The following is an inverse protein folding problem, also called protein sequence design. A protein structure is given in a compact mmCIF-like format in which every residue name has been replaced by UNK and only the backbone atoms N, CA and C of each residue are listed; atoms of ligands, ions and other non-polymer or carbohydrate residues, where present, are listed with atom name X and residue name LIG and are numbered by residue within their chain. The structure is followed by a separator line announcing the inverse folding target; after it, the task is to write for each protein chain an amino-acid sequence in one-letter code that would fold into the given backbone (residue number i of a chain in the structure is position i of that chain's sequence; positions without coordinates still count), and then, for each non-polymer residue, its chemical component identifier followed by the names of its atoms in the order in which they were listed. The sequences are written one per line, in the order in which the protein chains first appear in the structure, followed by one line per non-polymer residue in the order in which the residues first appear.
data_IF_208673002635
#
_entry.id   IF_208673002635
#
_cell.length_a   1.000
_cell.length_b   1.000
_cell.length_c   1.000
_cell.angle_alpha   90.00
_cell.angle_beta   90.00
_cell.angle_gamma   90.00
#
_symmetry.space_group_name_H-M   'P 1'
#
loop_
_entity.id
_entity.type
_entity.pdbx_description
1 polymer ?
#
# COMPACT_ATOMS: atom_id res chain seq x y z
N UNK A 1 5.90 2.91 -7.96
CA UNK A 1 7.15 3.52 -9.06
C UNK A 1 7.26 4.75 -8.59
N UNK A 2 7.14 5.76 -9.09
CA UNK A 2 7.58 6.76 -8.81
C UNK A 2 8.22 7.05 -7.35
N UNK A 3 7.27 7.19 -6.33
CA UNK A 3 8.10 7.41 -5.02
C UNK A 3 9.61 6.70 -4.43
N UNK A 4 9.36 5.24 -5.21
CA UNK A 4 10.76 4.80 -5.13
C UNK A 4 11.85 5.15 -6.05
N UNK A 5 11.47 5.48 -6.84
CA UNK A 5 12.37 6.79 -8.39
C UNK A 5 12.80 7.93 -7.15
N UNK A 6 11.67 8.54 -6.83
CA UNK A 6 12.49 10.06 -6.09
C UNK A 6 12.86 10.17 -4.60
N UNK A 7 12.31 9.24 -4.24
CA UNK A 7 12.90 9.40 -2.53
C UNK A 7 13.83 8.14 -2.50
N UNK A 8 13.55 6.41 -2.77
CA UNK A 8 14.30 5.48 -2.73
C UNK A 8 15.27 4.74 -3.38
N UNK A 9 15.94 6.10 -3.93
CA UNK A 9 17.15 5.67 -4.93
C UNK A 9 17.98 4.63 -4.64
N UNK A 10 18.72 4.63 -3.19
CA UNK A 10 19.84 3.36 -2.59
C UNK A 10 18.74 2.38 -1.79
N UNK A 11 19.79 1.15 -2.36
CA UNK A 11 18.97 0.15 -1.40
C UNK A 11 20.09 -0.81 -0.63
N UNK A 12 19.59 -0.35 0.62
CA UNK A 12 18.90 -0.03 1.59
C UNK A 12 18.57 1.42 1.26
N UNK A 13 17.62 2.22 1.47
CA UNK A 13 17.26 3.45 1.69
C UNK A 13 18.30 3.78 2.78
N UNK A 14 18.64 5.21 3.23
CA UNK A 14 18.95 6.08 4.28
C UNK A 14 17.97 6.65 4.73
N UNK A 15 17.87 6.32 6.32
CA UNK A 15 17.06 7.44 7.02
C UNK A 15 16.48 8.67 6.58
N UNK A 16 17.16 9.21 6.42
CA UNK A 16 17.03 10.86 5.61
C UNK A 16 16.11 10.48 4.19
N UNK A 17 16.45 9.73 3.73
CA UNK A 17 15.44 9.66 2.35
C UNK A 17 14.21 8.61 3.17
N UNK A 18 13.99 8.03 3.63
CA UNK A 18 12.96 7.68 4.52
C UNK A 18 12.26 8.55 5.31
N UNK A 19 12.51 9.47 6.09
CA UNK A 19 11.46 10.61 6.36
C UNK A 19 11.47 12.00 5.70
N UNK A 20 12.20 11.92 4.64
CA UNK A 20 11.77 12.86 2.84
C UNK A 20 10.33 12.22 2.74
N UNK A 21 10.72 10.83 2.18
CA UNK A 21 9.11 9.96 1.64
C UNK A 21 8.16 10.38 2.74
N UNK A 22 7.90 9.95 3.81
CA UNK A 22 7.02 10.25 5.07
C UNK A 22 6.55 11.28 4.91
N UNK A 23 7.63 12.86 5.37
CA UNK A 23 7.46 14.07 5.13
C UNK A 23 6.54 14.03 4.00
N UNK A 24 6.84 14.18 2.80
CA UNK A 24 5.97 13.87 1.34
C UNK A 24 4.63 13.40 1.04
N UNK A 25 4.96 12.72 1.83
CA UNK A 25 3.09 11.66 2.17
C UNK A 25 2.17 12.22 3.14
N UNK A 26 3.02 12.65 4.09
CA UNK A 26 1.96 13.41 4.93
C UNK A 26 1.77 14.70 4.65
N UNK A 27 2.24 15.55 3.84
CA UNK A 27 2.16 17.14 3.24
C UNK A 27 1.10 16.62 2.17
N UNK A 28 0.81 15.79 1.36
CA UNK A 28 0.16 15.46 0.32
C UNK A 28 -1.61 15.23 0.69
N UNK A 29 -1.00 14.31 2.18
CA UNK A 29 -2.29 14.23 2.29
C UNK A 29 -3.10 15.47 3.28
N UNK A 30 -2.33 15.89 3.66
CA UNK A 30 -2.72 17.43 4.69
C UNK A 30 -3.61 18.36 3.81
N UNK A 31 -2.42 18.47 2.36
CA UNK A 31 -2.78 19.32 1.23
C UNK A 31 -4.11 18.76 0.58
N UNK A 32 -4.71 17.45 0.34
CA UNK A 32 -5.37 17.34 -0.49
C UNK A 32 -7.10 16.53 0.63
N UNK A 33 -6.43 16.11 1.41
CA UNK A 33 -7.66 15.45 2.27
C UNK A 33 -8.48 16.47 3.16
N UNK A 34 -9.66 16.70 3.28
CA UNK A 34 -10.35 17.62 4.24
C UNK A 34 -10.47 17.05 5.61
N UNK A 35 -10.50 18.11 6.76
CA UNK A 35 -10.27 17.73 7.77
C UNK A 35 -11.78 17.05 8.37
N UNK A 36 -12.83 16.85 7.76
CA UNK A 36 -13.68 16.15 7.76
C UNK A 36 -13.88 14.74 7.46
N UNK A 37 -12.78 14.28 6.42
CA UNK A 37 -12.98 12.87 6.06
C UNK A 37 -11.92 12.40 7.16
N UNK A 38 -11.31 12.60 8.33
CA UNK A 38 -10.29 12.00 9.35
C UNK A 38 -10.98 11.04 10.05
N UNK A 39 -12.56 11.24 9.87
CA UNK A 39 -13.15 10.31 10.93
C UNK A 39 -13.64 9.03 9.83
N UNK A 40 -12.89 8.23 9.14
CA UNK A 40 -13.13 6.77 9.04
C UNK A 40 -13.77 5.71 9.71
N UNK A 41 -15.18 5.19 9.46
CA UNK A 41 -15.68 3.65 9.68
C UNK A 41 -15.17 2.53 9.58
N UNK A 42 -14.68 2.92 8.11
CA UNK A 42 -14.04 0.92 7.70
C UNK A 42 -13.03 1.72 6.68
N UNK A 43 -11.87 0.71 6.13
CA UNK A 43 -10.72 1.22 5.15
C UNK A 43 -10.48 -0.26 4.56
N UNK A 44 -10.75 -0.01 3.08
CA UNK A 44 -10.38 -1.19 2.11
C UNK A 44 -9.17 -0.82 1.19
N UNK A 45 -8.55 -1.86 1.10
CA UNK A 45 -7.47 -2.11 0.08
C UNK A 45 -7.55 -2.68 -1.12
N UNK A 46 -6.98 -2.15 -2.54
CA UNK A 46 -7.15 -3.05 -3.26
C UNK A 46 -5.98 -2.69 -4.32
N UNK A 47 -6.07 -3.78 -5.34
CA UNK A 47 -4.93 -3.79 -5.76
C UNK A 47 -3.32 -3.99 -5.79
N UNK A 48 -2.24 -4.66 -6.75
CA UNK A 48 -1.29 -5.47 -5.92
C UNK A 48 -0.38 -4.96 -4.88
N UNK A 49 0.18 -3.90 -4.50
CA UNK A 49 0.75 -3.34 -3.15
C UNK A 49 0.21 -4.28 -2.47
N UNK A 50 -1.47 -3.56 -2.00
CA UNK A 50 -1.92 -4.20 -0.59
C UNK A 50 -2.37 -5.78 -0.35
N UNK A 51 -2.50 -6.13 -1.75
CA UNK A 51 -2.26 -7.70 -1.84
C UNK A 51 -0.82 -8.30 -1.41
N UNK A 52 0.20 -7.84 -1.92
CA UNK A 52 1.25 -8.11 -1.91
C UNK A 52 1.99 -7.85 -0.14
N UNK A 53 1.65 -6.73 0.09
CA UNK A 53 1.75 -7.07 2.00
C UNK A 53 1.19 -7.72 2.70
N UNK A 54 -0.17 -7.66 2.35
CA UNK A 54 -1.12 -9.01 2.91
C UNK A 54 -0.75 -10.28 2.72
N UNK A 55 0.43 -10.75 2.30
CA UNK A 55 0.56 -12.19 1.58
C UNK A 55 1.88 -11.97 2.76
N UNK A 56 2.51 -10.81 2.85
CA UNK A 56 3.93 -11.06 3.69
C UNK A 56 4.20 -10.66 4.98
N UNK A 57 2.34 -10.18 5.41
CA UNK A 57 2.38 -9.49 7.11
C UNK A 57 0.92 -10.22 7.75
N UNK A 58 0.43 -10.49 7.11
CA UNK A 58 -0.78 -11.05 7.27
C UNK A 58 -1.52 -12.76 6.02
N UNK A 59 -0.52 -13.72 5.88
CA UNK A 59 -0.60 -14.88 4.82
C UNK A 59 -2.77 -15.67 4.85
N UNK A 60 -2.58 -15.61 6.08
CA UNK A 60 -3.86 -16.21 6.65
C UNK A 60 -5.00 -15.20 6.94
N UNK A 61 -4.98 -14.52 6.70
CA UNK A 61 -6.16 -13.13 6.92
C UNK A 61 -6.41 -11.94 5.99
N UNK A 62 -7.82 -11.92 5.70
CA UNK A 62 -8.18 -10.78 4.68
C UNK A 62 -7.64 -9.54 4.97
N UNK A 63 -6.64 -9.15 6.27
CA UNK A 63 -6.72 -7.68 6.61
C UNK A 63 -5.16 -7.64 6.72
N UNK A 64 -4.90 -6.52 7.15
CA UNK A 64 -3.33 -5.63 7.62
C UNK A 64 -3.71 -5.31 8.46
N UNK A 65 -3.04 -5.16 9.67
CA UNK A 65 -2.98 -4.83 10.57
C UNK A 65 -1.24 -4.19 10.87
N UNK A 66 -2.03 -2.50 11.36
CA UNK A 66 -0.99 -1.49 11.54
C UNK A 66 0.55 -2.19 12.21
N UNK A 67 0.39 -2.56 13.31
CA UNK A 67 1.06 -2.81 13.79
C UNK A 67 2.17 -4.01 13.50
N UNK A 68 1.86 -4.92 12.59
CA UNK A 68 2.57 -6.00 12.06
C UNK A 68 3.39 -5.06 10.38
N UNK A 69 1.90 -4.37 9.48
CA UNK A 69 3.15 -3.64 8.89
C UNK A 69 4.11 -2.69 9.02
N UNK A 70 4.00 -2.36 10.49
CA UNK A 70 5.43 -1.49 11.00
C UNK A 70 6.44 -2.23 11.09
N UNK A 71 5.60 -3.26 11.58
CA UNK A 71 7.21 -4.22 12.18
C UNK A 71 8.15 -4.76 10.95
N UNK A 72 7.00 -5.39 9.80
CA UNK A 72 7.53 -5.14 8.41
C UNK A 72 8.33 -4.30 7.49
N UNK A 73 7.99 -3.21 7.65
CA UNK A 73 8.79 -1.97 7.48
C UNK A 73 10.04 -1.63 7.87
N UNK A 74 10.31 -1.68 9.55
CA UNK A 74 11.24 -1.86 10.19
C UNK A 74 12.31 -2.94 9.72
N UNK A 75 11.81 -4.18 9.52
CA UNK A 75 12.74 -5.18 9.22
C UNK A 75 13.23 -4.89 7.43
N UNK A 76 12.40 -4.60 6.73
CA UNK A 76 12.82 -4.57 5.26
C UNK A 76 13.63 -3.36 5.25
N UNK A 77 13.72 -2.25 5.46
CA UNK A 77 14.25 -0.85 5.73
C UNK A 77 15.92 -1.26 6.03
N UNK A 78 15.98 -2.25 6.68
CA UNK A 78 17.63 -2.54 6.29
C UNK A 78 18.68 -3.93 5.62
N UNK A 79 17.04 -4.34 5.11
CA UNK A 79 17.51 -5.39 3.93
C UNK A 79 18.30 -4.69 2.60
N UNK A 80 19.25 -5.26 1.89
CA UNK A 80 19.48 -5.56 0.86
C UNK A 80 18.41 -6.03 -0.35
N UNK A 81 19.05 -6.03 -1.96
CA UNK A 81 17.82 -6.07 -2.45
C UNK A 81 17.42 -7.82 -2.98
N UNK A 82 18.81 -9.05 -2.32
CA UNK A 82 18.40 -10.12 -2.81
C UNK A 82 17.69 -10.65 -1.70
N UNK A 83 18.19 -10.13 -0.39
CA UNK A 83 17.33 -10.93 0.87
C UNK A 83 15.85 -9.94 0.35
N UNK A 84 15.72 -8.84 0.14
CA UNK A 84 14.32 -8.29 -0.23
C UNK A 84 13.44 -9.44 -1.17
N UNK A 85 14.32 -9.57 -2.37
CA UNK A 85 13.31 -10.41 -3.11
C UNK A 85 13.06 -11.64 -2.74
N UNK A 86 13.58 -12.12 -2.16
CA UNK A 86 13.78 -13.36 -1.12
C UNK A 86 12.15 -13.90 -0.68
N UNK A 87 12.82 -12.51 0.60
CA UNK A 87 11.18 -12.71 1.49
C UNK A 87 9.69 -12.17 1.25
N UNK A 88 10.01 -11.65 -0.59
CA UNK A 88 8.47 -11.71 -1.14
C UNK A 88 8.55 -12.46 -2.31
N UNK A 89 9.33 -13.61 -2.11
CA UNK A 89 8.80 -14.80 -3.23
C UNK A 89 8.87 -13.98 -4.12
N UNK A 90 9.22 -12.89 -5.15
CA UNK A 90 9.20 -11.56 -5.93
C UNK A 90 9.95 -12.22 -6.80
N UNK A 91 9.76 -12.83 -8.06
CA UNK A 91 10.53 -12.19 -9.04
C UNK A 91 10.48 -10.93 -9.49
N UNK A 92 11.90 -10.39 -10.35
CA UNK A 92 11.81 -9.13 -10.99
C UNK A 92 12.14 -7.67 -10.30
N UNK A 93 11.22 -6.22 -10.62
CA UNK A 93 11.14 -5.13 -10.07
C UNK A 93 10.63 -4.62 -9.34
N UNK A 94 9.74 -5.89 -8.52
CA UNK A 94 8.67 -5.67 -6.85
C UNK A 94 9.43 -5.69 -6.31
N UNK A 95 10.38 -6.08 -6.00
CA UNK A 95 11.10 -6.19 -4.43
C UNK A 95 11.67 -4.46 -4.25
N UNK A 96 11.66 -3.64 -5.28
CA UNK A 96 12.71 -2.90 -5.56
C UNK A 96 11.19 -1.63 -5.19
N UNK A 97 10.37 -1.93 -5.48
CA UNK A 97 9.65 -0.90 -4.99
C UNK A 97 8.33 -0.96 -3.96
N UNK A 98 8.50 -2.58 -2.87
CA UNK A 98 7.59 -3.05 -2.32
C UNK A 98 7.71 -1.71 -0.89
N UNK A 99 9.00 -1.26 -0.39
CA UNK A 99 9.06 -0.76 0.65
C UNK A 99 8.42 0.77 0.69
N UNK A 100 8.57 1.77 -0.28
CA UNK A 100 7.53 3.22 -1.20
C UNK A 100 6.16 2.63 -0.53
N UNK A 101 5.61 1.41 -1.09
CA UNK A 101 4.22 1.00 -0.95
C UNK A 101 3.83 0.82 0.21
N UNK A 102 4.69 0.29 1.12
CA UNK A 102 4.56 -0.20 2.64
C UNK A 102 4.00 1.08 3.40
N UNK A 103 5.33 2.29 2.96
CA UNK A 103 5.79 3.13 3.93
C UNK A 103 4.47 4.06 3.62
N UNK A 104 3.66 4.19 2.39
CA UNK A 104 2.74 5.17 1.87
C UNK A 104 1.81 4.33 2.86
N UNK A 105 1.39 3.01 2.56
CA UNK A 105 0.17 2.71 3.29
C UNK A 105 0.26 2.40 4.66
N UNK A 106 1.36 2.78 5.68
CA UNK A 106 1.95 2.54 6.93
C UNK A 106 1.31 3.86 6.91
N UNK A 107 1.65 5.16 6.53
CA UNK A 107 1.59 6.72 6.93
C UNK A 107 0.31 6.91 6.38
N UNK A 108 -0.61 6.49 5.26
CA UNK A 108 -1.71 6.42 4.91
C UNK A 108 -2.85 5.88 6.46
N UNK A 109 -2.23 4.70 7.13
CA UNK A 109 -3.01 4.14 8.39
C UNK A 109 -2.83 5.39 9.52
N UNK A 110 -1.84 5.73 9.33
CA UNK A 110 -1.16 6.62 10.85
C UNK A 110 -2.50 8.30 10.84
N UNK A 111 -2.43 8.31 9.15
CA UNK A 111 -3.43 9.68 8.94
C UNK A 111 -4.68 9.39 9.42
N UNK A 112 -5.10 8.65 9.06
CA UNK A 112 -6.27 7.95 9.44
C UNK A 112 -6.83 7.45 10.82
N UNK A 113 -5.56 7.35 11.51
CA UNK A 113 -5.67 6.36 12.84
C UNK A 113 -6.28 4.93 12.97
N UNK A 114 -5.75 4.33 11.40
CA UNK A 114 -6.61 2.95 11.30
C UNK A 114 -5.40 1.89 12.34
N UNK A 115 -6.14 1.33 12.93
CA UNK A 115 -5.61 0.07 13.39
C UNK A 115 -5.41 -0.88 12.55
N UNK A 116 -6.29 -1.42 11.64
CA UNK A 116 -6.00 -2.55 10.01
C UNK A 116 -6.95 -1.83 9.24
N UNK A 117 -6.47 -2.92 8.27
CA UNK A 117 -7.21 -2.43 6.41
C UNK A 117 -7.25 -3.62 6.13
N UNK A 118 -8.83 -3.81 5.66
CA UNK A 118 -9.44 -4.93 4.68
C UNK A 118 -8.88 -5.13 3.48
N UNK A 119 -8.60 -6.07 2.70
CA UNK A 119 -8.16 -5.99 1.65
C UNK A 119 -8.77 -7.15 0.79
N UNK A 120 -8.91 -6.64 -0.33
CA UNK A 120 -9.97 -7.18 -1.30
C UNK A 120 -9.63 -7.75 -2.53
N UNK A 121 -9.53 -8.90 -2.93
CA UNK A 121 -9.17 -9.45 -4.17
C UNK A 121 -9.71 -8.60 -5.52
N UNK A 122 -10.79 -7.61 -5.47
CA UNK A 122 -11.05 -6.88 -6.63
C UNK A 122 -10.98 -5.70 -6.38
N UNK A 123 -10.59 -5.12 -7.64
CA UNK A 123 -9.63 -3.83 -8.91
C UNK A 123 -10.89 -3.11 -9.42
N UNK A 124 -10.20 -2.37 -10.03
CA UNK A 124 -10.65 -1.78 -11.20
C UNK A 124 -11.43 -2.38 -12.50
N UNK A 125 -10.43 -3.21 -12.76
CA UNK A 125 -10.98 -4.24 -13.81
C UNK A 125 -12.37 -4.93 -13.77
N UNK A 126 -12.75 -5.39 -12.16
CA UNK A 126 -13.87 -5.82 -11.72
C UNK A 126 -15.40 -4.59 -12.30
N UNK A 127 -14.93 -3.76 -11.43
CA UNK A 127 -15.97 -2.25 -11.45
C UNK A 127 -15.81 -1.90 -13.02
N UNK A 128 -15.00 -2.00 -13.85
CA UNK A 128 -15.72 -2.05 -15.34
C UNK A 128 -16.46 -2.85 -15.85
N UNK A 129 -16.18 -4.33 -15.37
CA UNK A 129 -17.06 -5.21 -16.25
C UNK A 129 -18.14 -5.60 -15.64
N UNK A 130 -18.19 -5.01 -14.40
CA UNK A 130 -19.89 -4.66 -13.49
C UNK A 130 -20.87 -3.82 -13.97
N UNK A 131 -19.80 -2.73 -14.32
CA UNK A 131 -20.58 -1.25 -15.25
C UNK A 131 -20.93 -1.92 -16.45
N UNK A 132 -20.52 -2.52 -17.55
CA UNK A 132 -20.98 -3.14 -18.47
C UNK A 132 -21.84 -3.82 -18.52
N UNK A 133 -22.23 -5.01 -17.51
CA UNK A 133 -22.95 -5.86 -17.33
C UNK A 133 -24.22 -5.14 -17.08
N UNK A 134 -24.16 -4.42 -16.28
CA UNK A 134 -25.08 -3.23 -16.14
C UNK A 134 -25.85 -2.49 -16.87
N UNK A 135 -24.92 -2.33 -17.83
CA UNK A 135 -25.27 -1.34 -19.30
C UNK A 135 -25.80 -2.42 -20.08
N UNK A 136 -25.62 -3.20 -20.88
CA UNK A 136 -25.85 -4.32 -21.41
C UNK A 136 -27.29 -5.07 -20.89
N UNK A 137 -27.65 -5.19 -19.57
CA UNK A 137 -29.22 -5.63 -18.80
C UNK A 137 -29.73 -4.05 -19.14
N UNK A 138 -29.72 -3.10 -18.96
CA UNK A 138 -30.67 -2.30 -19.05
C UNK A 138 -30.78 -2.28 -20.49
N UNK A 139 -30.17 -2.23 -21.44
CA UNK A 139 -30.78 -2.36 -23.01
C UNK A 139 -31.23 -3.47 -23.65
N UNK A 140 -31.51 -4.38 -22.64
CA UNK A 140 -32.18 -6.06 -22.93
C UNK A 140 -33.58 -5.63 -22.38
N UNK A 141 -33.86 -4.97 -21.34
CA UNK A 141 -35.22 -4.20 -20.88
C UNK A 141 -35.83 -3.67 -21.88
#
# INVERSE_FOLDING_TARGET
MRLQQLYLKKIPPTEKSIRELKKAIHASLQAHIPASFRKISCAIGSAGTVKALQKVTAPFHDTIDRKNLEAFCVKIQKLKLAPLKRLLHTEGRRGDIILAGALLLLEIMYFFNLRSLSVVKRGLRDGILLEQMEYEAKKAA
#
